data_IF_101673703035
#
_entry.id   IF_101673703035
#
_cell.length_a   1.000
_cell.length_b   1.000
_cell.length_c   1.000
_cell.angle_alpha   90.00
_cell.angle_beta   90.00
_cell.angle_gamma   90.00
#
_symmetry.space_group_name_H-M   'P 1'
#
loop_
_entity.id
_entity.type
_entity.pdbx_description
1 polymer ?
#
# COMPACT_ATOMS: atom_id res chain seq x y z
N UNK A 1 14.09 1.37 -15.50
CA UNK A 1 15.19 1.21 -14.61
C UNK A 1 15.06 2.87 -13.59
N UNK A 2 15.30 3.51 -14.30
CA UNK A 2 15.21 5.22 -13.17
C UNK A 2 13.67 5.40 -12.91
N UNK A 3 12.36 4.87 -13.85
CA UNK A 3 10.87 4.74 -13.58
C UNK A 3 10.46 4.20 -12.25
N UNK A 4 11.22 2.98 -11.82
CA UNK A 4 11.15 2.13 -10.98
C UNK A 4 11.55 2.56 -9.52
N UNK A 5 12.78 3.52 -10.07
CA UNK A 5 12.99 3.84 -8.78
C UNK A 5 12.58 5.07 -8.22
N UNK A 6 12.00 6.09 -9.24
CA UNK A 6 11.25 7.46 -8.85
C UNK A 6 9.82 7.12 -8.46
N UNK A 7 9.35 5.74 -9.10
CA UNK A 7 7.77 5.42 -8.32
C UNK A 7 8.07 4.95 -7.11
N UNK A 8 8.57 3.97 -6.32
CA UNK A 8 9.71 3.79 -5.59
C UNK A 8 9.46 5.06 -4.19
N UNK A 9 10.31 6.15 -4.94
CA UNK A 9 10.76 7.37 -4.17
C UNK A 9 9.41 8.29 -3.75
N UNK A 10 8.58 8.31 -4.51
CA UNK A 10 6.87 8.63 -4.57
C UNK A 10 6.32 8.12 -4.01
N UNK A 11 6.39 6.90 -3.48
CA UNK A 11 5.90 5.88 -2.27
C UNK A 11 6.29 6.30 -0.98
N UNK A 12 8.07 6.58 -1.46
CA UNK A 12 8.29 6.78 0.43
C UNK A 12 8.19 8.25 0.96
N UNK A 13 7.88 9.24 -0.60
CA UNK A 13 7.82 10.48 -0.28
C UNK A 13 6.44 10.91 0.60
N UNK A 14 5.60 10.23 -0.32
CA UNK A 14 4.17 10.15 0.26
C UNK A 14 3.90 9.63 1.99
N UNK A 15 4.73 8.92 2.26
CA UNK A 15 4.65 8.18 4.06
C UNK A 15 5.85 8.85 4.65
N UNK A 16 6.32 9.86 4.47
CA UNK A 16 7.20 10.03 5.83
C UNK A 16 6.76 10.89 6.58
N UNK A 17 6.52 9.77 7.35
CA UNK A 17 6.37 10.00 8.74
C UNK A 17 7.54 8.58 9.51
N UNK A 18 8.44 9.11 10.32
CA UNK A 18 9.37 8.52 10.77
C UNK A 18 9.63 7.28 11.09
N UNK A 19 8.60 6.25 10.37
CA UNK A 19 8.99 5.06 10.59
C UNK A 19 9.67 4.12 9.22
N UNK A 20 11.03 3.83 9.34
CA UNK A 20 11.92 3.08 8.84
C UNK A 20 11.42 2.07 8.50
N UNK A 21 9.80 1.61 7.37
CA UNK A 21 9.92 0.95 6.69
C UNK A 21 10.92 1.01 5.76
N UNK A 22 11.86 -0.27 5.96
CA UNK A 22 12.85 -0.82 4.92
C UNK A 22 11.89 -1.26 3.67
N UNK A 23 12.46 -0.67 2.81
CA UNK A 23 11.80 -1.48 1.08
C UNK A 23 11.92 -3.18 1.53
N UNK A 24 12.23 -3.78 1.95
CA UNK A 24 12.36 -5.24 1.98
C UNK A 24 10.40 -6.23 1.65
N UNK A 25 9.60 -5.53 2.08
CA UNK A 25 8.50 -5.58 2.28
C UNK A 25 7.71 -5.62 1.00
N UNK A 26 8.18 -4.63 -0.08
CA UNK A 26 7.95 -4.74 -1.33
C UNK A 26 8.74 -5.92 -1.94
N UNK A 27 9.91 -6.33 -1.93
CA UNK A 27 10.61 -7.29 -2.50
C UNK A 27 10.36 -8.61 -2.13
N UNK A 28 9.59 -8.77 -0.92
CA UNK A 28 8.77 -10.14 -0.45
C UNK A 28 7.69 -9.98 -0.79
N UNK A 29 7.14 -9.25 -0.89
CA UNK A 29 5.49 -9.30 -1.92
C UNK A 29 5.59 -9.39 -3.01
N UNK A 30 6.49 -8.96 -3.58
CA UNK A 30 7.32 -9.34 -5.69
C UNK A 30 7.69 -10.94 -5.34
N UNK A 31 8.20 -11.30 -4.61
CA UNK A 31 8.88 -12.93 -4.42
C UNK A 31 7.50 -14.22 -4.15
N UNK A 32 6.09 -13.76 -4.21
CA UNK A 32 5.05 -14.65 -3.99
C UNK A 32 4.24 -15.29 -4.97
N UNK A 33 5.45 -16.14 -5.40
CA UNK A 33 4.81 -17.62 -6.29
C UNK A 33 5.37 -18.46 -6.19
N UNK A 34 5.43 -19.71 -6.45
CA UNK A 34 6.06 -20.47 -6.56
C UNK A 34 5.67 -21.96 -5.31
N UNK A 35 5.32 -22.77 -5.98
CA UNK A 35 4.54 -24.21 -5.52
C UNK A 35 5.93 -24.71 -4.93
N UNK A 36 5.99 -25.53 -3.96
CA UNK A 36 6.96 -26.51 -3.77
C UNK A 36 8.38 -25.94 -4.26
N UNK A 37 9.26 -25.46 -3.07
CA UNK A 37 10.89 -25.93 -2.83
C UNK A 37 10.88 -24.67 -4.19
N UNK A 38 10.85 -23.38 -3.73
CA UNK A 38 11.61 -22.13 -4.75
C UNK A 38 13.20 -22.90 -4.60
N UNK A 39 13.71 -23.39 -5.20
CA UNK A 39 15.28 -23.13 -5.73
C UNK A 39 15.70 -21.86 -5.96
N UNK A 40 16.92 -21.36 -4.90
CA UNK A 40 17.20 -20.02 -4.96
C UNK A 40 17.88 -19.76 -6.85
N UNK A 41 17.76 -20.95 -6.88
CA UNK A 41 18.38 -21.14 -8.66
C UNK A 41 17.76 -20.67 -9.29
N UNK A 42 16.37 -21.10 -9.27
CA UNK A 42 15.17 -20.79 -10.37
C UNK A 42 14.76 -18.96 -10.35
N UNK A 43 15.19 -18.33 -9.17
CA UNK A 43 15.26 -16.59 -8.86
C UNK A 43 16.17 -16.24 -9.21
N UNK A 44 17.17 -16.59 -9.23
CA UNK A 44 18.53 -16.67 -9.63
C UNK A 44 18.66 -15.40 -10.48
N UNK A 45 17.92 -15.42 -11.71
CA UNK A 45 17.84 -14.56 -13.11
C UNK A 45 17.26 -13.47 -12.60
N UNK A 46 16.18 -13.05 -10.99
CA UNK A 46 15.28 -12.12 -10.96
C UNK A 46 16.22 -11.59 -9.59
N UNK A 47 17.10 -11.98 -8.92
CA UNK A 47 17.49 -11.63 -7.87
C UNK A 47 18.99 -10.71 -8.28
N UNK A 48 19.67 -9.89 -7.47
CA UNK A 48 20.80 -9.81 -7.86
C UNK A 48 21.69 -10.66 -7.10
N UNK A 49 23.34 -10.86 -7.42
CA UNK A 49 23.85 -11.82 -6.86
C UNK A 49 24.01 -12.14 -5.40
N UNK A 50 23.80 -10.94 -4.58
CA UNK A 50 23.63 -10.55 -2.62
C UNK A 50 22.39 -11.41 -2.67
N UNK A 51 21.63 -11.29 -3.20
CA UNK A 51 20.61 -11.66 -2.96
C UNK A 51 20.01 -13.37 -3.11
N UNK A 52 20.88 -13.67 -3.93
CA UNK A 52 20.73 -14.78 -4.45
C UNK A 52 21.96 -15.86 -3.29
N UNK A 53 22.78 -15.28 -3.11
CA UNK A 53 23.63 -15.33 -1.95
C UNK A 53 23.01 -15.33 -0.45
N UNK A 54 22.17 -14.90 -0.04
CA UNK A 54 21.80 -15.03 1.27
C UNK A 54 20.18 -15.89 0.94
N UNK A 55 19.74 -16.23 -0.31
CA UNK A 55 18.76 -16.90 -0.38
C UNK A 55 19.06 -18.13 -0.31
N UNK A 56 20.45 -18.98 -0.90
CA UNK A 56 21.15 -19.99 -0.65
C UNK A 56 21.63 -20.28 0.91
N UNK A 57 21.87 -19.18 1.48
CA UNK A 57 22.27 -19.27 2.94
C UNK A 57 20.97 -19.14 4.18
N UNK A 58 20.13 -19.24 3.65
CA UNK A 58 18.88 -18.78 4.52
C UNK A 58 17.76 -19.69 3.77
N UNK A 59 17.76 -21.19 3.53
CA UNK A 59 16.80 -21.62 2.65
C UNK A 59 15.43 -21.62 3.72
N UNK A 60 15.81 -21.73 4.74
CA UNK A 60 14.47 -21.48 6.11
C UNK A 60 13.37 -20.25 6.06
N UNK A 61 14.58 -19.37 5.99
CA UNK A 61 14.08 -17.84 5.88
C UNK A 61 13.16 -17.58 4.47
N UNK A 62 13.83 -18.50 3.21
CA UNK A 62 13.18 -18.18 2.14
C UNK A 62 11.19 -18.77 1.98
N UNK A 63 11.45 -20.07 2.62
CA UNK A 63 9.93 -20.58 3.12
C UNK A 63 9.26 -19.80 3.70
N UNK A 64 9.77 -19.11 4.51
CA UNK A 64 8.78 -17.92 5.76
C UNK A 64 8.47 -16.95 4.52
N UNK A 65 8.90 -16.01 3.27
CA UNK A 65 8.80 -15.23 2.19
C UNK A 65 7.44 -15.83 1.58
N UNK A 66 7.88 -17.15 1.76
CA UNK A 66 6.21 -18.10 0.82
C UNK A 66 5.20 -17.65 1.62
N UNK A 67 5.22 -18.38 3.04
CA UNK A 67 4.10 -18.24 3.89
C UNK A 67 3.46 -16.98 3.99
N UNK A 68 4.04 -16.00 3.80
CA UNK A 68 3.49 -14.49 3.73
C UNK A 68 2.98 -13.98 2.32
N UNK A 69 2.88 -15.00 1.54
CA UNK A 69 2.68 -14.57 -0.02
C UNK A 69 1.09 -14.65 -0.17
N UNK A 70 0.30 -15.34 1.06
CA UNK A 70 -0.83 -15.73 0.29
C UNK A 70 -1.81 -15.12 1.67
N UNK A 71 -0.86 -14.30 2.59
CA UNK A 71 -1.96 -13.87 3.93
C UNK A 71 -2.77 -12.72 3.39
N UNK A 72 -3.66 -12.51 4.30
CA UNK A 72 -4.29 -11.00 4.56
C UNK A 72 -3.47 -9.98 4.55
N UNK A 73 -1.99 -9.97 4.85
CA UNK A 73 -1.02 -8.64 4.90
C UNK A 73 -0.59 -8.65 3.59
N UNK A 74 -0.27 -9.88 2.66
CA UNK A 74 0.39 -9.86 1.35
C UNK A 74 -0.87 -9.51 0.92
N UNK A 75 -2.07 -9.17 0.24
CA UNK A 75 -3.21 -9.08 0.14
C UNK A 75 -3.52 -7.30 0.27
N UNK A 76 -3.17 -6.93 1.70
CA UNK A 76 -3.47 -5.63 1.55
C UNK A 76 -2.16 -4.64 0.75
N UNK A 77 -1.04 -5.73 0.78
CA UNK A 77 0.31 -4.85 0.06
C UNK A 77 0.22 -5.18 -1.41
N UNK A 78 -0.35 -6.04 -1.76
CA UNK A 78 -0.75 -6.03 -3.06
C UNK A 78 -1.45 -4.86 -3.99
N UNK A 79 -2.76 -5.03 -2.92
CA UNK A 79 -4.26 -3.73 -3.60
C UNK A 79 -3.45 -2.28 -2.94
N UNK A 80 -2.03 -2.35 -2.18
CA UNK A 80 -1.80 -0.88 -1.91
C UNK A 80 -1.02 -0.45 -2.91
N UNK A 81 0.00 -1.12 -3.30
CA UNK A 81 1.12 -1.37 -4.55
C UNK A 81 0.32 -0.93 -5.85
N UNK A 82 -0.69 -1.69 -6.02
CA UNK A 82 -1.29 -1.08 -7.66
C UNK A 82 -2.24 -0.23 -7.33
N UNK A 83 -2.51 0.32 -6.17
CA UNK A 83 -3.32 1.79 -6.08
C UNK A 83 -2.12 2.68 -6.07
N UNK A 84 -0.89 2.69 -5.61
CA UNK A 84 0.37 3.31 -5.61
C UNK A 84 0.55 3.21 -7.02
N UNK A 85 0.98 2.76 -7.81
CA UNK A 85 1.20 2.41 -9.07
C UNK A 85 -0.12 3.61 -9.94
N UNK A 86 -1.31 2.88 -10.07
CA UNK A 86 -2.21 4.10 -10.65
C UNK A 86 -2.15 5.22 -9.98
N UNK A 87 -2.25 5.63 -9.21
CA UNK A 87 -2.15 6.92 -8.49
C UNK A 87 -0.66 7.71 -9.09
N UNK A 88 0.20 6.99 -8.87
CA UNK A 88 1.71 8.17 -9.00
C UNK A 88 1.60 8.58 -10.72
N UNK A 89 1.52 7.27 -11.70
CA UNK A 89 1.20 7.90 -12.81
C UNK A 89 0.04 8.85 -13.58
N UNK A 90 -1.60 8.81 -12.72
CA UNK A 90 -2.17 9.85 -13.18
C UNK A 90 -1.76 10.96 -13.20
N UNK A 91 -1.41 11.14 -11.59
CA UNK A 91 -0.80 12.75 -11.36
C UNK A 91 0.64 12.62 -11.69
N UNK A 92 1.55 11.78 -12.42
CA UNK A 92 2.33 12.29 -13.63
C UNK A 92 2.21 12.91 -14.77
N UNK A 93 0.62 12.40 -15.01
CA UNK A 93 0.04 12.54 -16.26
C UNK A 93 -0.97 13.99 -16.93
N UNK A 94 -1.37 14.29 -14.94
CA UNK A 94 -1.64 15.57 -14.47
C UNK A 94 -0.75 16.65 -14.82
N UNK A 95 0.25 16.36 -14.04
CA UNK A 95 1.70 17.39 -14.03
C UNK A 95 2.62 17.48 -15.35
N UNK A 96 1.88 16.80 -16.46
CA UNK A 96 2.57 17.00 -17.75
C UNK A 96 3.94 16.29 -17.57
N UNK A 97 4.26 15.62 -16.44
CA UNK A 97 5.47 14.60 -16.50
C UNK A 97 6.51 13.88 -17.96
N UNK A 98 4.81 13.26 -18.45
CA UNK A 98 5.15 12.26 -19.08
C UNK A 98 4.54 12.43 -20.34
N UNK A 99 4.67 13.86 -20.63
CA UNK A 99 4.84 14.67 -22.08
C UNK A 99 3.52 14.06 -22.93
N UNK A 100 3.79 13.70 -23.93
CA UNK A 100 2.49 13.33 -25.03
C UNK A 100 1.72 11.90 -24.97
N UNK A 101 2.33 11.00 -24.01
CA UNK A 101 1.74 10.11 -23.71
C UNK A 101 0.28 10.35 -23.20
N UNK A 102 0.15 10.92 -22.78
CA UNK A 102 -0.97 11.47 -21.36
C UNK A 102 -1.19 12.73 -21.19
N UNK A 103 -2.53 13.22 -20.85
CA UNK A 103 -2.80 14.73 -20.10
C UNK A 103 -4.18 14.38 -19.18
N UNK A 104 -4.69 15.66 -19.40
CA UNK A 104 -5.78 15.73 -18.68
C UNK A 104 -7.13 14.82 -19.43
N UNK A 105 -8.08 14.60 -18.62
CA UNK A 105 -9.36 13.48 -19.43
C UNK A 105 -10.14 14.63 -20.23
N UNK A 106 -10.35 14.35 -21.18
CA UNK A 106 -11.12 15.33 -22.12
C UNK A 106 -12.82 15.09 -21.93
N UNK A 107 -12.78 14.25 -20.98
CA UNK A 107 -14.54 14.02 -20.70
C UNK A 107 -15.12 14.68 -19.52
N UNK A 108 -14.07 15.76 -19.11
CA UNK A 108 -14.62 16.49 -18.27
C UNK A 108 -14.15 17.81 -19.11
N UNK A 109 -15.13 18.23 -19.97
CA UNK A 109 -14.81 19.96 -20.32
C UNK A 109 -16.25 20.30 -20.40
N UNK A 110 -16.47 21.92 -20.88
CA UNK A 110 -17.67 22.67 -20.85
C UNK A 110 -18.75 22.68 -19.62
N UNK A 111 -20.12 22.72 -20.17
CA UNK A 111 -21.32 22.79 -19.03
C UNK A 111 -21.43 21.52 -18.42
N UNK A 112 -21.88 21.74 -17.25
CA UNK A 112 -22.40 20.20 -16.41
C UNK A 112 -23.67 20.18 -16.46
N UNK A 113 -24.09 19.43 -16.28
CA UNK A 113 -25.62 19.37 -15.70
C UNK A 113 -26.62 19.41 -13.81
N UNK A 114 -24.96 19.90 -13.43
CA UNK A 114 -25.21 20.20 -12.00
C UNK A 114 -24.92 21.34 -11.78
N UNK A 115 -24.96 22.65 -12.81
CA UNK A 115 -24.88 24.07 -12.71
C UNK A 115 -23.33 24.23 -12.16
N UNK A 116 -22.19 24.24 -12.67
CA UNK A 116 -20.73 24.12 -12.50
C UNK A 116 -20.20 23.86 -14.12
N UNK A 117 -19.12 24.84 -15.02
CA UNK A 117 -18.46 24.17 -15.83
C UNK A 117 -17.56 23.64 -15.44
N UNK A 118 -16.94 22.57 -16.51
CA UNK A 118 -15.60 21.37 -16.35
C UNK A 118 -14.67 22.28 -16.88
N UNK A 119 -13.86 22.91 -16.05
CA UNK A 119 -12.64 23.37 -16.44
C UNK A 119 -11.18 23.54 -16.04
N UNK A 120 -10.25 23.22 -16.72
CA UNK A 120 -8.97 22.89 -15.71
C UNK A 120 -8.48 21.82 -16.09
N UNK A 121 -7.43 20.87 -15.47
CA UNK A 121 -6.88 19.68 -15.93
C UNK A 121 -7.93 18.53 -14.39
N UNK A 122 -8.78 17.88 -15.62
CA UNK A 122 -8.93 17.14 -14.69
C UNK A 122 -8.11 15.52 -14.74
N UNK A 123 -7.83 15.14 -13.73
CA UNK A 123 -7.05 13.89 -13.82
C UNK A 123 -7.43 12.75 -14.38
N UNK A 124 -6.75 12.10 -15.50
CA UNK A 124 -7.40 10.90 -16.02
C UNK A 124 -6.60 9.48 -15.31
N UNK A 125 -7.80 9.06 -14.30
CA UNK A 125 -7.47 7.83 -13.49
C UNK A 125 -7.41 6.87 -14.59
N UNK A 126 -8.35 6.71 -15.17
CA UNK A 126 -8.38 5.52 -15.86
C UNK A 126 -7.45 5.48 -17.04
N UNK A 127 -6.13 6.30 -17.84
CA UNK A 127 -5.02 5.65 -17.93
C UNK A 127 -4.41 5.57 -16.61
N UNK A 128 -4.19 5.68 -16.14
CA UNK A 128 -3.20 5.50 -14.66
C UNK A 128 -3.86 4.03 -14.08
N UNK A 129 -4.58 3.23 -14.21
CA UNK A 129 -5.57 2.11 -14.26
C UNK A 129 -4.87 1.13 -15.14
N UNK A 130 -5.21 1.79 -16.01
CA UNK A 130 -4.75 1.00 -17.34
C UNK A 130 -3.42 -0.05 -17.24
N UNK A 131 -2.32 1.52 -17.06
CA UNK A 131 -1.19 1.67 -17.07
C UNK A 131 -1.01 0.23 -15.56
N UNK A 132 -1.55 0.91 -14.45
CA UNK A 132 -1.00 -0.17 -13.48
C UNK A 132 -1.24 -1.34 -13.77
N UNK A 133 -2.91 -1.67 -14.22
CA UNK A 133 -3.09 -3.04 -14.58
C UNK A 133 -1.83 -3.80 -15.68
N UNK A 134 -1.51 -3.20 -16.77
CA UNK A 134 -0.44 -4.56 -17.59
C UNK A 134 0.62 -4.21 -17.24
N UNK A 135 1.39 -2.98 -16.26
CA UNK A 135 2.67 -2.87 -15.57
C UNK A 135 2.79 -3.75 -14.64
N UNK A 136 1.57 -4.20 -13.63
CA UNK A 136 1.71 -4.78 -12.47
C UNK A 136 1.02 -6.52 -12.54
N UNK A 137 0.36 -6.29 -12.99
CA UNK A 137 -0.65 -7.64 -13.46
C UNK A 137 0.85 -8.50 -14.46
N UNK A 138 1.23 -7.90 -15.48
CA UNK A 138 2.46 -8.38 -16.03
C UNK A 138 3.08 -9.30 -15.59
N UNK A 139 3.24 -9.36 -14.20
CA UNK A 139 3.78 -10.63 -13.54
C UNK A 139 3.38 -11.77 -13.40
N UNK A 140 1.89 -11.54 -12.84
CA UNK A 140 1.24 -12.72 -12.67
C UNK A 140 0.72 -13.29 -13.92
N UNK A 141 0.94 -12.64 -14.82
CA UNK A 141 0.58 -13.31 -16.49
C UNK A 141 1.64 -14.33 -16.71
N UNK A 142 2.98 -13.65 -16.21
CA UNK A 142 4.43 -14.69 -17.12
C UNK A 142 5.21 -15.64 -16.21
N UNK A 143 4.25 -16.45 -14.83
CA UNK A 143 4.69 -17.51 -14.39
C UNK A 143 3.62 -18.79 -14.73
N UNK A 144 4.72 -20.02 -14.38
CA UNK A 144 4.28 -20.87 -13.46
C UNK A 144 3.99 -20.87 -12.11
N UNK A 145 2.87 -20.03 -12.05
CA UNK A 145 2.41 -19.78 -10.77
C UNK A 145 0.97 -20.62 -10.28
N UNK A 146 0.87 -20.71 -9.07
CA UNK A 146 -0.10 -21.67 -8.54
C UNK A 146 -1.56 -20.51 -8.95
N UNK A 147 -2.04 -21.22 -9.44
CA UNK A 147 -3.72 -20.51 -10.20
C UNK A 147 -4.53 -20.21 -8.77
N UNK A 148 -4.13 -20.46 -7.72
CA UNK A 148 -5.22 -19.59 -6.61
C UNK A 148 -4.43 -18.53 -6.19
N UNK A 149 -2.87 -18.57 -6.09
CA UNK A 149 -2.22 -17.30 -5.82
C UNK A 149 -2.42 -16.11 -7.09
N UNK A 150 -2.14 -16.90 -8.20
CA UNK A 150 -2.54 -15.44 -9.27
C UNK A 150 -3.83 -14.90 -8.80
N UNK A 151 -4.71 -15.54 -8.91
CA UNK A 151 -6.16 -14.96 -8.91
C UNK A 151 -6.73 -14.41 -8.00
N UNK A 152 -5.78 -14.59 -6.30
CA UNK A 152 -5.81 -13.73 -5.05
C UNK A 152 -5.05 -12.45 -5.66
N UNK A 153 -3.99 -12.47 -6.15
CA UNK A 153 -2.52 -11.64 -6.39
C UNK A 153 -3.69 -10.28 -7.30
N UNK A 154 -4.35 -11.10 -8.65
CA UNK A 154 -5.28 -10.30 -9.79
C UNK A 154 -6.17 -9.10 -8.90
N UNK A 155 -7.08 -9.95 -7.74
CA UNK A 155 -7.97 -9.63 -7.57
C UNK A 155 -7.45 -8.78 -6.67
N UNK A 156 -6.71 -8.62 -5.61
CA UNK A 156 -6.29 -7.40 -4.85
C UNK A 156 -5.56 -6.72 -5.25
N UNK A 157 -5.13 -6.69 -6.34
CA UNK A 157 -4.66 -5.05 -7.17
C UNK A 157 -5.49 -4.73 -8.16
N UNK A 158 -6.86 -5.51 -8.75
CA UNK A 158 -7.82 -5.30 -8.82
C UNK A 158 -8.73 -3.70 -8.23
N UNK A 159 -8.62 -4.20 -7.08
CA UNK A 159 -9.71 -3.68 -5.98
C UNK A 159 -8.55 -2.43 -5.06
N UNK A 160 -7.49 -2.55 -5.41
CA UNK A 160 -6.15 -1.21 -4.97
C UNK A 160 -6.57 -0.26 -6.23
N UNK A 161 -6.63 -0.67 -7.70
CA UNK A 161 -7.03 0.26 -8.33
C UNK A 161 -8.24 0.98 -8.24
N UNK A 162 -9.47 -0.03 -8.04
CA UNK A 162 -10.80 0.68 -8.17
C UNK A 162 -10.73 1.56 -6.72
N UNK A 163 -10.05 0.95 -5.80
CA UNK A 163 -10.29 2.11 -4.02
C UNK A 163 -10.06 3.52 -4.64
N UNK A 164 -8.77 3.41 -5.92
CA UNK A 164 -8.25 4.89 -5.86
C UNK A 164 -9.68 5.70 -6.63
N UNK A 165 -10.03 4.88 -7.75
CA UNK A 165 -10.81 5.41 -8.60
C UNK A 165 -12.28 5.68 -8.13
N UNK A 166 -12.65 5.29 -7.03
CA UNK A 166 -14.07 5.45 -6.17
C UNK A 166 -13.67 6.81 -5.59
N UNK A 167 -12.44 6.89 -5.25
CA UNK A 167 -12.13 7.83 -4.28
C UNK A 167 -11.99 9.39 -4.73
N UNK A 168 -12.05 9.02 -6.31
CA UNK A 168 -12.02 10.66 -6.81
C UNK A 168 -13.02 11.69 -6.37
N UNK A 169 -12.18 12.95 -6.38
CA UNK A 169 -12.72 14.18 -5.84
C UNK A 169 -13.38 15.15 -6.98
N UNK A 170 -14.31 16.23 -6.70
CA UNK A 170 -14.36 17.17 -7.51
C UNK A 170 -14.38 18.45 -6.78
N UNK A 171 -13.29 18.95 -7.46
CA UNK A 171 -12.52 20.06 -6.78
C UNK A 171 -13.08 21.67 -7.27
N UNK A 172 -13.13 22.70 -6.71
CA UNK A 172 -14.17 23.78 -7.96
C UNK A 172 -13.49 24.89 -7.60
N UNK A 173 -13.25 25.99 -8.17
CA UNK A 173 -12.81 27.24 -7.98
C UNK A 173 -13.79 28.16 -8.32
N UNK A 174 -14.10 29.42 -7.00
CA UNK A 174 -15.88 30.12 -7.16
C UNK A 174 -14.53 31.41 -7.59
N UNK A 175 -15.27 31.89 -8.85
CA UNK A 175 -15.16 33.11 -9.87
C UNK A 175 -15.94 34.32 -9.28
N UNK A 176 -17.15 34.19 -8.32
CA UNK A 176 -18.12 35.41 -7.81
C UNK A 176 -17.09 36.25 -7.43
N UNK A 177 -17.96 37.75 -7.34
CA UNK A 177 -16.92 38.84 -6.79
C UNK A 177 -17.21 38.49 -5.10
N UNK A 178 -16.20 38.89 -4.85
CA UNK A 178 -15.83 38.37 -3.53
C UNK A 178 -15.98 37.17 -2.95
N UNK A 179 -15.32 36.21 -3.98
CA UNK A 179 -15.04 35.03 -3.85
C UNK A 179 -16.74 34.03 -3.91
N UNK A 180 -17.88 34.95 -4.32
CA UNK A 180 -19.25 33.69 -3.96
C UNK A 180 -19.13 32.83 -5.21
N UNK A 181 -19.50 32.14 -5.00
CA UNK A 181 -19.95 30.40 -5.51
C UNK A 181 -21.28 30.44 -6.60
N UNK A 182 -21.42 31.71 -6.89
CA UNK A 182 -22.45 31.28 -7.90
C UNK A 182 -22.00 31.09 -9.30
N UNK A 183 -20.77 31.50 -10.04
CA UNK A 183 -19.85 30.80 -10.88
C UNK A 183 -18.89 30.49 -10.91
N UNK A 184 -18.64 29.08 -10.61
CA UNK A 184 -17.15 28.05 -10.20
C UNK A 184 -17.56 27.19 -11.74
N UNK A 185 -15.81 27.01 -11.62
CA UNK A 185 -15.21 25.62 -12.70
C UNK A 185 -14.43 24.86 -11.70
N UNK A 186 -14.64 23.79 -12.17
CA UNK A 186 -14.67 22.76 -11.49
C UNK A 186 -13.78 21.20 -12.33
N UNK A 187 -13.13 20.44 -11.87
CA UNK A 187 -12.66 19.49 -12.36
C UNK A 187 -12.30 18.29 -11.19
N UNK A 188 -12.11 16.79 -12.11
CA UNK A 188 -11.73 15.62 -11.29
C UNK A 188 -10.24 15.95 -11.09
N UNK A 189 -10.00 15.32 -9.09
CA UNK A 189 -8.58 14.88 -8.77
C UNK A 189 -8.88 13.98 -8.10
N UNK A 190 -7.77 13.85 -8.14
CA UNK A 190 -7.09 12.34 -7.18
C UNK A 190 -7.32 12.85 -5.95
N UNK A 191 -7.68 11.52 -4.84
CA UNK A 191 -7.78 11.56 -2.94
C UNK A 191 -6.40 11.94 -2.84
N UNK A 192 -6.12 12.34 -1.45
CA UNK A 192 -5.02 12.04 -0.38
C UNK A 192 -4.88 10.47 -0.78
N UNK A 193 -3.64 10.55 -0.81
CA UNK A 193 -3.43 8.65 -0.89
C UNK A 193 -3.09 7.95 0.23
N UNK A 194 -3.11 8.63 1.62
CA UNK A 194 -3.97 8.31 2.81
C UNK A 194 -5.01 7.89 2.67
N UNK A 195 -6.29 8.79 2.49
CA UNK A 195 -7.60 8.31 2.25
C UNK A 195 -7.72 6.46 1.29
N UNK A 196 -7.19 6.80 0.69
CA UNK A 196 -6.95 5.49 -0.06
C UNK A 196 -6.49 4.32 0.41
N UNK A 197 -5.18 4.76 1.76
CA UNK A 197 -4.83 3.73 2.34
C UNK A 197 -5.77 3.18 3.45
N UNK A 198 -6.41 4.25 4.16
CA UNK A 198 -7.17 3.91 4.88
C UNK A 198 -8.70 3.49 4.55
N UNK A 199 -9.28 3.16 3.34
CA UNK A 199 -10.02 2.67 3.19
C UNK A 199 -9.29 1.14 2.38
N UNK A 200 -8.62 1.00 2.16
CA UNK A 200 -7.57 -0.38 2.16
C UNK A 200 -7.68 -1.25 3.71
N UNK A 201 -7.60 -0.20 3.93
CA UNK A 201 -7.30 -0.93 5.87
C UNK A 201 -8.89 -1.75 6.41
N UNK A 202 -9.98 -0.26 5.75
CA UNK A 202 -10.82 -0.81 6.47
C UNK A 202 -11.47 -2.46 5.55
N UNK A 203 -10.76 -2.64 4.04
CA UNK A 203 -10.88 -3.88 3.38
C UNK A 203 -9.87 -4.91 3.95
N UNK A 204 -9.13 -4.09 4.19
CA UNK A 204 -7.86 -5.54 5.37
C UNK A 204 -8.55 -6.10 6.20
N UNK A 205 -9.40 -5.11 7.20
CA UNK A 205 -9.76 -5.76 8.28
C UNK A 205 -11.14 -6.57 8.39
N UNK A 206 -11.91 -6.33 7.47
CA UNK A 206 -12.74 -7.20 6.37
C UNK A 206 -12.38 -7.70 5.70
N UNK A 207 -11.43 -8.31 5.46
CA UNK A 207 -10.79 -9.51 3.82
C UNK A 207 -11.32 -10.50 4.49
N UNK A 208 -11.40 -11.74 2.96
CA UNK A 208 -12.10 -12.29 3.10
C UNK A 208 -10.83 -14.46 3.02
N UNK A 209 -11.51 -15.05 3.66
CA UNK A 209 -10.96 -16.05 3.13
C UNK A 209 -11.04 -16.82 2.08
N UNK A 210 -10.43 -17.17 1.21
CA UNK A 210 -11.03 -17.70 -0.09
C UNK A 210 -10.34 -19.38 -0.42
N UNK A 211 -10.74 -19.78 -1.00
CA UNK A 211 -10.38 -21.33 -1.49
C UNK A 211 -11.07 -20.95 -3.33
N UNK A 212 -9.75 -21.79 -4.20
CA UNK A 212 -10.14 -21.93 -5.75
C UNK A 212 -11.41 -23.24 -5.61
N UNK A 213 -12.44 -22.60 -6.11
CA UNK A 213 -13.56 -23.13 -6.67
C UNK A 213 -13.97 -23.20 -8.43
N UNK A 214 -14.62 -23.69 -8.63
CA UNK A 214 -15.05 -24.18 -10.44
C UNK A 214 -16.65 -23.59 -10.33
N UNK A 215 -16.99 -22.69 -11.31
CA UNK A 215 -18.35 -22.10 -11.43
C UNK A 215 -18.48 -22.91 -13.13
N UNK A 216 -18.88 -23.81 -13.33
CA UNK A 216 -18.78 -24.07 -14.88
C UNK A 216 -17.15 -24.76 -15.39
N UNK A 217 -16.69 -24.50 -16.47
CA UNK A 217 -15.18 -24.50 -16.69
C UNK A 217 -14.28 -23.98 -16.04
N UNK A 218 -14.61 -22.88 -15.73
CA UNK A 218 -13.64 -21.44 -14.98
C UNK A 218 -13.75 -21.78 -13.27
N UNK A 219 -12.18 -21.54 -13.42
CA UNK A 219 -11.57 -21.64 -11.94
C UNK A 219 -11.92 -20.25 -11.01
N UNK A 220 -12.84 -20.06 -10.35
CA UNK A 220 -13.06 -19.11 -9.34
C UNK A 220 -12.64 -18.96 -8.04
N UNK A 221 -12.71 -17.74 -7.35
CA UNK A 221 -12.21 -17.80 -5.96
C UNK A 221 -13.85 -17.82 -5.46
N UNK A 222 -13.92 -18.76 -3.94
CA UNK A 222 -15.14 -18.66 -3.56
C UNK A 222 -14.74 -18.55 -1.91
N UNK A 223 -15.37 -17.94 -0.83
CA UNK A 223 -14.85 -17.71 0.37
C UNK A 223 -14.96 -19.81 0.73
N UNK A 224 -14.57 -19.93 2.04
CA UNK A 224 -13.83 -20.83 1.96
C UNK A 224 -14.60 -21.39 3.09
N UNK A 225 -15.78 -20.33 3.68
CA UNK A 225 -16.82 -21.46 4.93
C UNK A 225 -18.08 -19.95 3.76
N UNK A 226 -18.87 -21.39 3.70
CA UNK A 226 -20.32 -20.93 3.17
C UNK A 226 -20.87 -20.27 3.96
N UNK A 227 -20.93 -19.89 4.91
CA UNK A 227 -21.72 -19.05 5.97
C UNK A 227 -20.89 -17.39 5.67
N UNK A 228 -19.66 -17.18 5.17
CA UNK A 228 -19.66 -15.96 5.02
C UNK A 228 -19.98 -15.69 3.89
N UNK A 229 -20.55 -14.22 3.98
CA UNK A 229 -20.83 -13.22 2.49
C UNK A 229 -20.14 -13.26 1.28
N UNK A 230 -20.48 -13.75 0.26
CA UNK A 230 -19.28 -13.46 -1.06
C UNK A 230 -18.53 -12.33 -1.09
N UNK A 231 -17.33 -12.48 -1.56
CA UNK A 231 -16.53 -10.90 -1.30
C UNK A 231 -16.62 -10.48 -2.53
N UNK A 232 -16.92 -9.03 -3.04
CA UNK A 232 -17.30 -8.11 -3.35
C UNK A 232 -15.59 -8.28 -4.63
N UNK A 233 -15.67 -7.29 -5.72
CA UNK A 233 -14.67 -6.92 -6.85
C UNK A 233 -13.50 -5.88 -6.01
N UNK A 234 -14.50 -5.18 -4.34
CA UNK A 234 -13.62 -4.17 -4.22
C UNK A 234 -12.88 -5.22 -2.31
N UNK A 235 -13.50 -6.00 -1.94
CA UNK A 235 -13.28 -6.82 -0.73
C UNK A 235 -11.48 -7.55 -0.96
N UNK A 236 -10.88 -7.43 0.00
CA UNK A 236 -9.80 -8.04 -0.37
C UNK A 236 -10.14 -9.46 0.10
N UNK A 237 -8.98 -10.48 -0.32
CA UNK A 237 -9.05 -11.95 -0.54
C UNK A 237 -7.61 -12.40 -0.04
N UNK A 238 -7.74 -13.23 0.79
CA UNK A 238 -6.52 -14.43 1.29
C UNK A 238 -6.90 -15.81 1.01
N UNK A 239 -5.72 -16.70 0.90
CA UNK A 239 -5.53 -17.95 1.36
C UNK A 239 -5.29 -18.46 2.51
N UNK A 240 -4.53 -18.38 2.79
CA UNK A 240 -3.76 -18.69 4.41
C UNK A 240 -3.51 -17.73 5.44
N UNK A 241 -3.87 -18.39 6.24
CA UNK A 241 -3.84 -17.51 7.82
C UNK A 241 -2.57 -17.35 7.97
N UNK A 242 -2.77 -16.04 8.47
CA UNK A 242 -1.79 -14.97 9.16
C UNK A 242 -1.06 -16.27 10.50
N UNK A 243 0.56 -16.04 10.28
CA UNK A 243 0.98 -16.38 11.03
C UNK A 243 1.09 -15.44 12.51
N UNK A 244 1.13 -16.52 13.41
CA UNK A 244 1.15 -15.49 14.97
C UNK A 244 2.29 -14.98 14.82
N UNK A 245 1.96 -13.14 14.95
CA UNK A 245 3.52 -12.31 15.09
C UNK A 245 3.83 -12.06 16.56
N UNK A 246 3.28 -12.94 17.42
CA UNK A 246 3.33 -12.10 19.11
C UNK A 246 4.84 -13.18 19.36
N UNK A 247 5.07 -14.20 18.61
CA UNK A 247 6.20 -14.91 19.59
C UNK A 247 7.37 -14.73 18.05
N UNK A 248 8.73 -14.92 18.33
CA UNK A 248 9.61 -15.24 17.58
C UNK A 248 9.46 -16.41 16.76
N UNK A 249 9.03 -16.61 15.41
CA UNK A 249 9.16 -17.80 14.54
C UNK A 249 10.02 -17.60 13.46
N UNK A 250 11.39 -18.12 13.24
CA UNK A 250 12.09 -18.16 12.26
C UNK A 250 11.13 -19.45 11.16
N UNK A 251 10.30 -19.87 10.96
CA UNK A 251 9.87 -20.49 10.20
C UNK A 251 8.70 -20.10 9.31
N UNK A 252 8.03 -19.05 10.09
CA UNK A 252 6.84 -18.18 9.55
C UNK A 252 7.19 -16.87 9.86
N UNK A 253 8.96 -16.53 9.89
CA UNK A 253 9.90 -15.40 9.70
C UNK A 253 9.25 -13.74 10.89
N UNK A 254 8.29 -14.61 12.00
CA UNK A 254 7.55 -14.02 12.85
C UNK A 254 9.18 -13.40 13.44
N UNK A 255 9.27 -11.58 13.60
CA UNK A 255 10.27 -11.41 14.54
C UNK A 255 9.64 -11.15 16.04
N UNK A 256 8.39 -11.57 16.37
CA UNK A 256 7.76 -11.76 17.90
C UNK A 256 7.64 -10.19 17.99
N UNK A 257 6.98 -9.77 19.21
CA UNK A 257 6.50 -8.41 19.58
C UNK A 257 7.10 -8.29 20.94
N UNK A 258 7.94 -9.44 21.74
CA UNK A 258 9.42 -8.69 22.53
C UNK A 258 10.36 -7.61 22.48
N UNK A 259 9.55 -6.65 23.35
CA UNK A 259 11.11 -5.44 23.24
C UNK A 259 10.60 -4.40 22.22
N UNK A 260 9.55 -4.34 21.94
CA UNK A 260 8.77 -3.48 20.78
C UNK A 260 8.30 -2.51 21.94
N UNK A 261 7.99 -1.37 21.25
CA UNK A 261 8.04 0.17 21.59
C UNK A 261 6.23 0.30 21.11
N UNK A 262 5.34 0.13 22.33
CA UNK A 262 4.19 0.52 21.63
C UNK A 262 3.32 1.39 22.59
N UNK A 263 2.29 2.26 22.30
CA UNK A 263 1.35 3.48 22.81
C UNK A 263 0.45 2.81 23.79
N UNK A 264 0.82 3.40 24.88
CA UNK A 264 -0.10 3.39 26.50
C UNK A 264 -1.39 3.78 26.34
N UNK A 265 -1.69 4.76 25.20
CA UNK A 265 -3.04 5.69 25.68
C UNK A 265 -4.03 5.22 23.77
N UNK A 266 -2.85 4.53 22.99
CA UNK A 266 -3.77 3.96 21.97
C UNK A 266 -4.37 2.55 21.86
N UNK A 267 -5.60 2.75 21.92
CA UNK A 267 -6.51 1.22 21.24
C UNK A 267 -5.89 0.69 20.12
N UNK A 268 -5.14 1.09 18.69
CA UNK A 268 -4.98 0.95 17.63
C UNK A 268 -4.41 -0.32 17.68
N UNK A 269 -3.62 -0.89 16.52
CA UNK A 269 -2.34 -1.51 16.68
C UNK A 269 -0.98 -1.33 17.13
N UNK A 270 -0.71 0.19 17.31
CA UNK A 270 0.24 0.39 18.00
C UNK A 270 0.32 0.17 19.56
N UNK A 271 -0.88 0.14 19.78
CA UNK A 271 -1.30 -0.13 21.42
C UNK A 271 -0.80 -1.03 22.02
N UNK A 272 -0.49 -0.79 23.54
CA UNK A 272 0.38 -1.79 24.23
C UNK A 272 -0.52 -2.60 24.46
N UNK A 273 -2.08 -2.65 24.67
CA UNK A 273 -2.62 -3.81 25.29
C UNK A 273 -2.85 -4.97 23.57
N UNK A 274 -2.83 -4.41 22.28
CA UNK A 274 -2.82 -5.32 21.51
C UNK A 274 -1.36 -5.72 21.30
N UNK A 275 -0.39 -4.71 21.13
CA UNK A 275 0.67 -5.17 20.71
C UNK A 275 2.23 -5.96 21.04
N UNK A 276 1.89 -5.94 22.08
CA UNK A 276 2.45 -6.63 23.55
C UNK A 276 1.71 -8.00 24.09
N UNK A 277 0.29 -8.77 23.05
CA UNK A 277 -0.13 -9.76 23.08
C UNK A 277 -0.29 -10.27 24.28
N UNK A 278 -0.98 -9.59 25.22
CA UNK A 278 -1.68 -9.95 27.01
C UNK A 278 -0.09 -10.11 27.58
N UNK A 279 0.92 -10.08 27.01
CA UNK A 279 2.57 -10.27 28.25
C UNK A 279 2.53 -9.03 29.04
N UNK A 280 1.79 -7.62 28.73
CA UNK A 280 2.35 -6.69 29.65
C UNK A 280 3.23 -6.04 28.99
N UNK A 281 3.33 -4.48 29.72
CA UNK A 281 4.50 -3.96 29.20
C UNK A 281 5.29 -3.24 30.06
N UNK A 282 6.53 -2.62 29.98
CA UNK A 282 7.05 -2.01 30.77
C UNK A 282 7.41 -0.39 30.71
N UNK A 283 7.09 0.61 31.42
CA UNK A 283 7.27 2.01 31.09
C UNK A 283 8.82 2.81 31.83
N UNK A 284 9.18 3.26 30.79
CA UNK A 284 10.52 3.87 31.56
C UNK A 284 10.59 5.31 30.55
N UNK A 285 11.55 6.26 31.44
CA UNK A 285 11.60 7.55 31.01
C UNK A 285 13.13 7.60 30.29
N UNK A 286 12.88 8.23 29.00
CA UNK A 286 13.66 8.61 28.51
C UNK A 286 13.88 9.99 27.88
N UNK A 287 15.35 10.41 27.85
CA UNK A 287 15.50 11.75 26.90
C UNK A 287 14.89 12.04 25.88
N UNK A 288 14.30 12.25 25.07
CA UNK A 288 14.90 12.53 23.39
C UNK A 288 15.40 14.06 23.12
N UNK A 289 16.21 14.21 22.57
CA UNK A 289 16.46 15.33 21.59
C UNK A 289 15.87 15.45 20.73
N UNK A 290 15.13 16.37 20.25
CA UNK A 290 14.04 16.55 19.09
C UNK A 290 14.48 18.55 18.81
N UNK A 291 14.39 18.51 17.52
CA UNK A 291 14.89 19.83 16.78
C UNK A 291 13.15 20.87 17.27
N UNK A 292 13.58 22.30 18.06
CA UNK A 292 12.66 22.86 18.48
C UNK A 292 12.90 24.26 18.07
N UNK A 293 11.99 25.00 18.07
CA UNK A 293 12.19 26.51 17.60
C UNK A 293 12.79 26.89 16.11
N UNK A 294 12.16 26.31 15.26
CA UNK A 294 12.79 26.33 14.38
C UNK A 294 12.31 27.33 13.61
N UNK A 295 13.42 28.33 13.15
CA UNK A 295 12.90 29.50 11.92
C UNK A 295 13.45 29.68 11.04
N UNK A 296 12.35 30.12 10.27
CA UNK A 296 12.59 29.72 8.22
C UNK A 296 13.80 31.10 8.42
N UNK A 297 14.85 31.22 7.93
CA UNK A 297 15.86 32.40 7.42
C UNK A 297 15.87 32.20 5.64
N UNK A 298 15.29 34.38 5.10
CA UNK A 298 14.71 34.21 4.11
C UNK A 298 16.26 33.50 3.26
N UNK A 299 15.59 32.43 1.97
CA UNK A 299 16.45 32.22 1.20
C UNK A 299 17.17 30.69 1.91
N UNK A 300 16.06 29.76 2.05
CA UNK A 300 15.77 27.97 2.06
C UNK A 300 16.75 27.27 2.94
N UNK A 301 17.04 28.35 4.33
CA UNK A 301 17.62 27.91 5.34
C UNK A 301 16.61 27.44 6.84
N UNK A 302 16.56 26.42 7.40
CA UNK A 302 15.68 26.30 8.64
C UNK A 302 17.18 26.03 9.45
N UNK A 303 16.97 26.99 10.12
CA UNK A 303 17.65 26.28 12.11
C UNK A 303 17.13 26.56 12.75
N UNK A 304 16.99 25.12 13.52
CA UNK A 304 16.27 24.76 14.86
C UNK A 304 17.08 24.73 15.78
N UNK A 305 17.04 25.17 17.05
CA UNK A 305 17.15 24.63 18.33
C UNK A 305 17.30 23.09 18.48
N UNK A 306 18.46 22.08 19.55
CA UNK A 306 18.08 20.85 19.62
C UNK A 306 17.35 21.37 21.50
N UNK A 307 15.93 20.81 20.83
CA UNK A 307 15.49 20.85 23.00
C UNK A 307 15.80 19.09 23.38
N UNK A 308 15.72 19.34 24.43
CA UNK A 308 16.18 17.94 25.72
C UNK A 308 14.25 17.95 26.06
N UNK A 309 13.34 16.96 25.38
CA UNK A 309 12.18 16.55 26.13
C UNK A 309 12.84 15.28 26.98
N UNK A 310 11.81 15.14 28.29
CA UNK A 310 11.35 13.98 28.90
C UNK A 310 10.61 13.30 28.48
N UNK A 311 10.92 11.65 27.54
CA UNK A 311 9.39 11.55 27.46
C UNK A 311 9.26 10.35 27.84
N UNK A 312 8.27 9.14 28.27
CA UNK A 312 7.43 8.58 28.99
C UNK A 312 7.61 7.30 27.63
N UNK A 313 8.47 6.10 27.31
CA UNK A 313 8.43 4.76 26.44
C UNK A 313 7.51 3.47 26.83
N UNK A 314 7.18 3.20 26.34
CA UNK A 314 6.75 1.87 26.80
C UNK A 314 7.20 0.48 25.89
N UNK A 315 7.12 -0.74 26.32
CA UNK A 315 8.25 -1.16 25.77
C UNK A 315 7.32 -2.82 26.07
N UNK A 316 7.00 -3.53 25.32
CA UNK A 316 6.73 -5.20 25.35
C UNK A 316 7.82 -5.69 26.41
N UNK A 317 6.72 -6.43 27.27
CA UNK A 317 7.70 -7.61 27.84
C UNK A 317 8.28 -8.65 27.11
#
# INVERSE_FOLDING_TARGET
MILFVQVLLVIELAFISPVSLRSSWLSLALMSSANNYITCDEIGNRLNHRQVEVCKKNNIVMNSVKYGASTREAAFVHALSSAGVAFAVTRSCSDGRLGDKCGCDQKYNGKSNRGWEWAGCSEDINFGVTFSKEFVDAREHGRKADPPIVKMNLHNNHAGRLAVKKHMRIQCKCHGMTGSCKVKTCWRSLPDFRRVGDHLKEKFDGATMVQLGVIGSNPVLVPRNDRFKPHTIDDLVYLDNSPDFCDADPNTGSLGTQGRFCNRTSEAMDGCNLMCCNRGYSTRREIRVEQCFCKFHWCCLVRCQKCRRMVEVSVCK
#
